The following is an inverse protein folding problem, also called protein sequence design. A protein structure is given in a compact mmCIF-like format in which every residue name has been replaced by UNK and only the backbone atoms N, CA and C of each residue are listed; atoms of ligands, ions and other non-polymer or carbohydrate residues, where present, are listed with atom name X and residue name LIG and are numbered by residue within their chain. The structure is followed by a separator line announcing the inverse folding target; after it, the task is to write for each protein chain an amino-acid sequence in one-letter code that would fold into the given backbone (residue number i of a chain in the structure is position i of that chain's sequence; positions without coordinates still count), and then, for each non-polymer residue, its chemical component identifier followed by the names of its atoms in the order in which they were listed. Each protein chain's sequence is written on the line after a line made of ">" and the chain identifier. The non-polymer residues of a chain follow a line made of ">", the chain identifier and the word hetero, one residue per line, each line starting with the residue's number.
data_IF_635640704166
#
_entry.id   IF_635640704166
#
_cell.length_a   1.000
_cell.length_b   1.000
_cell.length_c   1.000
_cell.angle_alpha   90.00
_cell.angle_beta   90.00
_cell.angle_gamma   90.00
#
_symmetry.space_group_name_H-M   'P 1'
#
loop_
_entity.id
_entity.type
_entity.pdbx_description
1 polymer ?
#
# COMPACT_ATOMS: atom_id res chain seq x y z
N UNK A 1 -9.64 -11.03 -25.79
CA UNK A 1 -9.48 -10.28 -24.33
C UNK A 1 -8.26 -11.25 -23.07
N UNK A 2 -7.52 -11.69 -22.63
CA UNK A 2 -6.86 -12.74 -22.18
C UNK A 2 -6.91 -12.30 -20.66
N UNK A 3 -7.68 -13.15 -20.09
CA UNK A 3 -7.78 -13.51 -18.42
C UNK A 3 -6.41 -12.86 -17.82
N UNK A 4 -6.29 -12.24 -17.01
CA UNK A 4 -4.84 -11.99 -16.17
C UNK A 4 -4.20 -13.20 -15.41
N UNK A 5 -3.16 -13.67 -15.69
CA UNK A 5 -2.55 -14.96 -15.15
C UNK A 5 -2.01 -14.75 -13.71
N UNK A 6 -1.45 -15.41 -12.87
CA UNK A 6 -0.51 -15.09 -12.09
C UNK A 6 0.80 -14.97 -12.18
N UNK A 7 1.22 -14.96 -13.31
CA UNK A 7 2.43 -14.41 -13.61
C UNK A 7 2.27 -12.86 -14.21
N UNK A 8 1.27 -12.92 -14.39
CA UNK A 8 0.86 -11.41 -14.78
C UNK A 8 0.78 -10.40 -13.38
N UNK A 9 0.25 -11.11 -12.63
CA UNK A 9 -0.36 -10.69 -10.69
C UNK A 9 1.56 -10.58 -10.27
N UNK A 10 2.13 -11.25 -10.53
CA UNK A 10 3.76 -11.30 -9.93
C UNK A 10 4.17 -9.99 -10.55
N UNK A 11 4.45 -10.57 -11.87
CA UNK A 11 4.55 -9.09 -13.00
C UNK A 11 4.05 -7.43 -12.17
N UNK A 12 3.08 -7.56 -12.00
CA UNK A 12 2.21 -6.39 -11.55
C UNK A 12 2.69 -5.94 -10.00
N UNK A 13 3.10 -6.57 -9.10
CA UNK A 13 3.78 -6.87 -7.94
C UNK A 13 4.92 -6.05 -7.53
N UNK A 14 5.97 -7.00 -8.86
CA UNK A 14 7.32 -6.44 -8.55
C UNK A 14 7.48 -5.08 -9.52
N UNK A 15 6.95 -4.82 -10.17
CA UNK A 15 6.69 -3.32 -10.93
C UNK A 15 6.22 -2.32 -9.88
N UNK A 16 5.01 -2.65 -9.47
CA UNK A 16 4.28 -1.61 -8.52
C UNK A 16 5.22 -1.43 -7.33
N UNK A 17 5.90 -2.45 -7.20
CA UNK A 17 7.50 -1.99 -5.65
C UNK A 17 8.04 -1.71 -6.16
N UNK A 18 8.68 -1.09 -7.14
CA UNK A 18 9.61 -0.33 -7.84
C UNK A 18 8.83 1.30 -7.80
N UNK A 19 7.80 1.17 -8.07
CA UNK A 19 7.11 2.33 -8.27
C UNK A 19 6.44 3.06 -6.78
N UNK A 20 5.76 2.25 -6.28
CA UNK A 20 5.61 2.89 -4.52
C UNK A 20 6.89 3.52 -4.58
N UNK A 21 7.73 2.82 -4.63
CA UNK A 21 9.17 2.89 -3.49
C UNK A 21 9.68 4.41 -4.17
N UNK A 22 9.38 4.57 -5.47
CA UNK A 22 9.50 5.82 -6.25
C UNK A 22 8.51 7.02 -5.03
N UNK A 23 7.66 6.52 -5.14
CA UNK A 23 6.45 7.52 -4.90
C UNK A 23 6.68 7.41 -3.34
N UNK A 24 7.10 7.38 -2.19
CA UNK A 24 7.52 6.97 -1.06
C UNK A 24 8.70 8.29 -1.32
N UNK A 25 9.82 8.08 -2.33
CA UNK A 25 10.65 9.01 -1.98
C UNK A 25 10.68 10.65 -2.42
N UNK A 26 9.82 10.48 -3.21
CA UNK A 26 8.92 11.83 -3.99
C UNK A 26 8.08 12.11 -2.95
N UNK A 27 7.18 11.16 -2.33
CA UNK A 27 6.43 11.96 -1.49
C UNK A 27 6.74 12.47 -0.31
N UNK A 28 8.30 12.17 0.40
CA UNK A 28 9.08 12.79 1.45
C UNK A 28 9.47 14.20 1.17
N UNK A 29 9.66 15.08 -0.21
CA UNK A 29 9.88 15.84 -0.25
C UNK A 29 8.81 16.57 -0.60
N UNK A 30 7.59 16.36 -1.06
CA UNK A 30 6.36 17.38 -1.31
C UNK A 30 5.26 17.09 -0.38
N UNK A 31 5.37 16.07 0.60
CA UNK A 31 3.89 15.83 1.33
C UNK A 31 3.97 17.15 2.21
N UNK A 32 2.94 17.14 2.56
CA UNK A 32 2.00 18.53 3.30
C UNK A 32 1.96 17.82 4.52
N UNK A 33 1.99 18.86 5.76
CA UNK A 33 1.43 19.04 7.08
C UNK A 33 -0.13 17.72 6.99
N UNK A 34 -1.35 18.66 6.31
CA UNK A 34 -2.02 18.09 6.19
C UNK A 34 -2.34 16.46 5.50
N UNK A 35 -1.50 15.88 4.44
CA UNK A 35 -1.42 14.74 4.30
C UNK A 35 -0.80 14.10 5.22
N UNK A 36 0.03 14.17 5.97
CA UNK A 36 0.79 13.68 7.06
C UNK A 36 -0.24 13.24 8.17
N UNK A 37 -0.86 14.56 8.54
CA UNK A 37 -2.02 14.36 9.64
C UNK A 37 -3.24 12.97 9.08
N UNK A 38 -3.41 13.15 7.74
CA UNK A 38 -4.69 12.46 7.16
C UNK A 38 -3.84 10.93 7.11
N UNK A 39 -2.58 10.65 6.89
CA UNK A 39 -2.12 9.50 6.83
C UNK A 39 -1.74 8.80 8.58
N UNK A 40 -1.65 9.78 9.37
CA UNK A 40 -1.44 9.13 10.96
C UNK A 40 -3.14 8.87 10.90
N UNK A 41 -4.25 9.31 10.67
CA UNK A 41 -5.76 9.08 11.42
C UNK A 41 -5.68 7.71 10.25
N UNK A 42 -5.32 7.61 9.37
CA UNK A 42 -5.60 6.11 8.00
C UNK A 42 -5.31 5.36 9.25
N UNK A 43 -4.11 4.93 9.46
CA UNK A 43 -3.41 4.58 10.86
C UNK A 43 -3.87 3.98 11.12
N UNK A 44 -4.46 5.36 12.42
CA UNK A 44 -5.34 4.55 13.90
C UNK A 44 -6.30 4.01 13.22
N UNK A 45 -7.49 4.60 12.60
CA UNK A 45 -8.42 4.00 11.93
C UNK A 45 -7.98 2.18 11.62
N UNK A 46 -7.50 2.14 11.34
CA UNK A 46 -6.70 0.92 10.79
C UNK A 46 -6.41 0.11 11.80
N UNK A 47 -5.74 0.50 13.51
CA UNK A 47 -5.63 -0.67 13.90
C UNK A 47 -7.07 -0.58 14.64
N UNK A 48 -8.02 0.24 15.04
CA UNK A 48 -9.32 0.21 15.02
C UNK A 48 -9.85 -0.72 14.84
N UNK A 49 -10.13 -0.67 13.26
CA UNK A 49 -11.06 -1.54 12.67
C UNK A 49 -10.16 -3.13 12.29
N UNK A 50 -8.68 -3.41 12.98
CA UNK A 50 -7.94 -4.49 13.37
C UNK A 50 -8.19 -5.24 14.33
N UNK A 51 -8.71 -4.71 15.51
CA UNK A 51 -9.35 -5.26 16.77
C UNK A 51 -10.49 -5.22 16.80
N UNK A 52 -11.83 -4.53 16.07
CA UNK A 52 -13.13 -4.41 15.79
C UNK A 52 -13.63 -6.27 15.08
N UNK A 53 -13.99 -6.78 15.40
CA UNK A 53 -13.93 -8.29 14.93
C UNK A 53 -16.08 -7.76 14.70
N UNK A 54 -16.27 -8.53 13.16
CA UNK A 54 -17.64 -8.48 13.10
C UNK A 54 -17.56 -8.77 11.51
N UNK A 55 -19.09 -8.30 11.35
CA UNK A 55 -19.25 -7.89 10.12
C UNK A 55 -19.06 -6.92 9.32
N UNK A 56 -18.50 -6.93 8.44
CA UNK A 56 -17.73 -5.53 7.38
C UNK A 56 -16.14 -5.08 7.95
N UNK A 57 -16.30 -6.05 9.13
CA UNK A 57 -14.23 -5.55 8.81
C UNK A 57 -12.78 -5.76 7.87
N UNK A 58 -13.58 -6.40 7.23
CA UNK A 58 -12.51 -7.13 5.83
C UNK A 58 -12.49 -5.78 4.72
N UNK A 59 -14.02 -5.23 4.66
CA UNK A 59 -14.28 -4.32 4.01
C UNK A 59 -13.54 -2.81 4.38
N UNK A 60 -13.88 -2.93 5.81
CA UNK A 60 -13.25 -1.60 6.27
C UNK A 60 -11.73 -1.01 6.30
N UNK A 61 -11.26 -2.26 6.68
CA UNK A 61 -9.46 -2.60 6.46
C UNK A 61 -9.06 -2.09 4.95
N UNK A 62 -9.94 -3.23 3.82
CA UNK A 62 -9.18 -2.58 2.80
C UNK A 62 -9.53 -1.39 2.31
N UNK A 63 -10.64 -0.71 2.92
CA UNK A 63 -10.40 0.70 2.24
C UNK A 63 -10.13 1.50 3.02
N UNK A 64 -9.16 1.65 4.36
CA UNK A 64 -8.04 2.11 4.60
C UNK A 64 -6.91 2.06 4.12
N UNK A 65 -6.59 0.56 3.89
CA UNK A 65 -5.22 0.62 2.99
C UNK A 65 -5.22 1.16 1.88
N UNK A 66 -6.28 1.04 0.44
CA UNK A 66 -6.61 1.58 -0.25
C UNK A 66 -6.49 3.52 -0.15
N UNK A 67 -7.08 4.28 1.24
CA UNK A 67 -6.83 5.65 1.49
C UNK A 67 -5.31 5.81 1.73
N UNK A 68 -4.54 4.84 2.16
CA UNK A 68 -3.06 5.22 2.83
C UNK A 68 -2.91 5.25 1.31
N UNK A 69 -2.51 4.73 0.55
CA UNK A 69 -1.97 4.38 -0.60
C UNK A 69 -2.67 5.16 -1.48
N UNK A 70 -3.61 5.87 -1.67
CA UNK A 70 -3.99 6.94 -2.27
C UNK A 70 -3.07 8.44 -1.83
N UNK A 71 -3.65 8.66 -0.60
CA UNK A 71 -2.91 10.03 0.05
C UNK A 71 -1.26 9.86 -0.45
N UNK A 72 -0.63 8.69 -0.27
CA UNK A 72 0.53 8.83 -0.61
C UNK A 72 1.02 9.32 -1.87
N UNK A 73 -0.02 8.76 -3.01
CA UNK A 73 0.35 8.58 -4.44
C UNK A 73 -0.02 10.32 -4.75
N UNK A 74 -0.67 11.27 -3.90
CA UNK A 74 -1.15 12.27 -4.29
C UNK A 74 0.13 13.31 -3.87
N UNK A 75 0.62 12.78 -2.48
CA UNK A 75 1.82 13.17 -2.15
C UNK A 75 3.24 12.99 -2.68
N UNK A 76 3.40 12.40 -3.59
CA UNK A 76 4.52 12.31 -4.45
C UNK A 76 4.47 13.41 -5.19
N UNK A 77 3.22 13.83 -5.77
CA UNK A 77 3.62 15.56 -6.43
C UNK A 77 3.39 14.93 -8.38
N UNK A 78 3.68 14.02 -8.19
CA UNK A 78 3.24 13.58 -9.61
C UNK A 78 2.16 12.79 -10.21
N UNK A 79 1.28 13.81 -11.04
CA UNK A 79 0.27 13.31 -11.73
C UNK A 79 0.54 11.93 -12.42
N UNK A 80 1.60 11.94 -13.35
CA UNK A 80 1.93 10.63 -14.18
C UNK A 80 2.05 9.41 -13.03
N UNK A 81 2.86 9.49 -12.31
CA UNK A 81 2.68 8.28 -11.15
C UNK A 81 1.76 7.99 -10.13
N UNK A 82 0.77 9.07 -9.76
CA UNK A 82 -0.73 8.72 -9.24
C UNK A 82 -1.63 8.09 -9.87
N UNK A 83 -1.56 8.45 -11.27
CA UNK A 83 -2.24 7.85 -12.75
C UNK A 83 -1.62 5.98 -12.84
N UNK A 84 -0.23 5.85 -12.73
CA UNK A 84 -0.18 4.42 -13.20
C UNK A 84 -0.54 3.84 -11.99
N UNK A 85 -0.13 4.46 -10.69
CA UNK A 85 -0.38 3.40 -9.48
C UNK A 85 -1.79 3.19 -8.74
N UNK A 86 -2.35 4.40 -9.65
CA UNK A 86 -4.36 4.10 -9.16
C UNK A 86 -4.49 3.22 -10.57
N UNK A 87 -3.88 2.41 -11.49
CA UNK A 87 -4.70 1.62 -12.44
C UNK A 87 -4.04 0.76 -12.11
N UNK A 88 -2.82 0.24 -11.36
CA UNK A 88 -2.06 -0.94 -10.88
C UNK A 88 -2.88 -1.43 -9.54
N UNK A 89 -3.64 -0.14 -8.65
CA UNK A 89 -4.45 -0.67 -7.68
C UNK A 89 -5.62 -1.33 -8.05
N UNK A 90 -6.33 -1.11 -9.25
CA UNK A 90 -7.56 -2.30 -9.66
C UNK A 90 -7.13 -3.11 -9.58
N UNK A 91 -6.08 -3.92 -10.63
CA UNK A 91 -5.18 -5.08 -11.22
C UNK A 91 -4.70 -5.98 -9.28
N UNK A 92 -4.28 -5.09 -8.51
CA UNK A 92 -4.59 -5.07 -6.96
C UNK A 92 -5.78 -6.37 -6.35
N UNK A 93 -7.16 -5.17 -6.63
CA UNK A 93 -8.21 -5.87 -6.12
C UNK A 93 -8.26 -6.80 -6.47
N UNK A 94 -8.17 -7.27 -7.95
CA UNK A 94 -8.85 -8.53 -8.73
C UNK A 94 -7.96 -9.13 -8.12
N UNK A 95 -6.91 -9.13 -7.79
CA UNK A 95 -5.82 -10.39 -6.89
C UNK A 95 -5.89 -10.95 -5.64
N UNK A 96 -6.52 -9.64 -4.69
CA UNK A 96 -6.79 -10.06 -3.80
C UNK A 96 -8.13 -10.75 -3.30
N UNK A 97 -9.41 -10.98 -4.74
CA UNK A 97 -10.34 -11.77 -4.87
C UNK A 97 -10.24 -13.09 -4.96
N UNK A 98 -8.76 -13.68 -5.34
CA UNK A 98 -8.12 -14.75 -5.62
C UNK A 98 -7.82 -15.79 -4.35
N UNK A 99 -7.31 -14.69 -3.30
CA UNK A 99 -6.46 -15.17 -2.08
C UNK A 99 -7.53 -14.86 -0.83
N UNK A 100 -7.01 -15.49 0.36
CA UNK A 100 -7.81 -14.92 1.88
C UNK A 100 -6.76 -14.69 2.66
N UNK A 101 -6.96 -12.86 2.47
CA UNK A 101 -5.80 -12.28 3.31
C UNK A 101 -5.23 -12.92 5.09
N UNK A 102 -4.67 -12.96 5.35
CA UNK A 102 -4.07 -13.86 6.98
C UNK A 102 -4.42 -12.40 7.53
N UNK A 103 -4.69 -12.82 8.98
CA UNK A 103 -4.64 -12.11 9.50
C UNK A 103 -3.73 -11.23 10.30
N UNK A 104 -2.78 -12.43 10.73
CA UNK A 104 -1.29 -11.87 10.65
C UNK A 104 -0.98 -10.46 10.20
N UNK A 105 -1.27 -11.23 8.58
CA UNK A 105 -0.47 -9.69 7.50
C UNK A 105 -1.21 -8.37 7.54
N UNK A 106 -2.98 -8.88 7.52
CA UNK A 106 -3.31 -7.18 8.08
C UNK A 106 -2.47 -6.57 9.09
N UNK A 107 -1.98 -7.02 10.27
CA UNK A 107 -1.49 -6.75 11.42
C UNK A 107 0.07 -5.89 10.96
N UNK A 108 1.11 -6.65 10.35
CA UNK A 108 2.01 -6.16 9.70
C UNK A 108 2.22 -5.33 8.64
N UNK A 109 1.28 -5.42 7.96
CA UNK A 109 0.84 -4.23 6.98
C UNK A 109 1.01 -2.93 7.23
N UNK A 110 -0.07 -2.88 8.61
CA UNK A 110 -0.31 -1.71 9.27
C UNK A 110 1.12 -1.25 9.88
N UNK A 111 2.00 -2.15 10.33
CA UNK A 111 2.99 -1.49 11.07
C UNK A 111 3.99 -0.86 10.01
N UNK A 112 4.03 -1.85 8.93
CA UNK A 112 4.74 -1.40 7.90
C UNK A 112 4.35 -0.08 7.16
N UNK A 113 3.55 0.15 7.22
CA UNK A 113 2.86 1.65 6.47
C UNK A 113 3.03 2.67 7.72
N UNK A 114 3.09 2.50 9.22
CA UNK A 114 3.44 3.35 10.19
C UNK A 114 4.95 3.46 9.97
N UNK A 115 6.08 2.36 9.47
CA UNK A 115 7.64 2.57 9.26
C UNK A 115 7.53 3.48 8.43
N UNK A 116 6.67 3.51 7.07
CA UNK A 116 6.82 4.14 5.51
C UNK A 116 6.67 5.50 5.85
N UNK A 117 5.45 5.94 6.98
CA UNK A 117 5.25 7.36 7.40
C UNK A 117 6.39 8.16 8.60
N UNK A 118 6.53 6.88 9.64
CA UNK A 118 8.08 7.44 9.90
C UNK A 118 8.60 8.23 9.28
N UNK A 119 9.63 7.36 8.34
CA UNK A 119 10.55 7.31 7.45
C UNK A 119 10.52 8.67 6.39
N UNK A 120 9.09 9.19 5.86
CA UNK A 120 8.94 10.48 5.64
C UNK A 120 8.79 11.47 6.47
N UNK A 121 8.01 11.75 7.68
CA UNK A 121 8.34 12.44 8.91
C UNK A 121 9.92 12.86 9.17
N UNK A 122 10.49 11.76 9.07
CA UNK A 122 11.74 11.98 9.09
C UNK A 122 12.75 12.69 8.26
N UNK A 123 11.90 12.42 7.14
CA UNK A 123 12.64 13.39 5.96
C UNK A 123 13.78 12.44 5.06
N UNK A 124 13.70 11.23 5.32
CA UNK A 124 14.52 9.78 5.03
C UNK A 124 13.84 9.61 3.88
N UNK A 125 14.24 10.13 3.02
CA UNK A 125 13.65 9.81 1.33
C UNK A 125 14.32 7.91 1.28
N UNK A 126 15.05 8.37 1.46
CA UNK A 126 15.98 6.48 0.58
C UNK A 126 15.22 5.74 1.22
N UNK A 127 14.99 5.76 2.93
CA UNK A 127 14.57 4.86 3.91
C UNK A 127 13.40 4.57 3.46
N UNK A 128 12.24 5.58 3.13
CA UNK A 128 11.00 5.64 2.44
C UNK A 128 10.89 5.01 1.73
N UNK A 129 11.67 4.97 0.66
CA UNK A 129 11.85 4.45 -0.95
C UNK A 129 11.88 3.03 -0.53
N UNK A 130 12.98 2.05 0.18
CA UNK A 130 12.87 1.04 0.79
C UNK A 130 12.06 -0.13 1.18
N UNK A 131 11.16 1.06 2.26
CA UNK A 131 10.37 0.35 3.04
C UNK A 131 9.25 -0.03 1.93
N UNK A 132 8.74 1.02 1.18
CA UNK A 132 7.69 1.35 0.81
C UNK A 132 8.07 -0.46 -0.60
N UNK A 133 8.71 -0.34 -1.07
CA UNK A 133 9.44 -1.60 -1.91
C UNK A 133 8.89 -2.75 -0.98
N UNK A 134 9.85 -2.78 -0.22
CA UNK A 134 9.48 -3.64 0.84
C UNK A 134 8.15 -4.51 1.17
N UNK A 135 7.64 -3.43 1.59
CA UNK A 135 5.90 -3.55 2.05
C UNK A 135 5.28 -4.40 0.97
N UNK A 136 5.68 -4.12 -0.91
CA UNK A 136 4.90 -4.15 -1.86
C UNK A 136 5.61 -5.79 -1.64
N UNK A 137 6.40 -6.13 -1.90
CA UNK A 137 7.10 -7.43 -2.17
C UNK A 137 6.22 -8.42 -1.03
N UNK A 138 5.97 -7.74 0.60
CA UNK A 138 5.84 -8.57 1.54
C UNK A 138 3.89 -9.08 1.09
N UNK A 139 3.27 -8.35 0.72
CA UNK A 139 2.34 -8.33 0.16
C UNK A 139 2.21 -9.47 -0.26
N UNK A 140 3.41 -9.18 -2.15
CA UNK A 140 2.82 -10.17 -2.76
C UNK A 140 3.66 -11.89 -2.70
N UNK A 141 4.24 -11.45 -1.18
CA UNK A 141 4.71 -13.05 -0.93
C UNK A 141 3.20 -14.09 -0.22
N UNK A 142 2.55 -13.08 0.64
CA UNK A 142 1.15 -13.09 0.98
C UNK A 142 0.58 -13.75 0.58
N UNK A 143 0.53 -13.32 -1.23
CA UNK A 143 -0.88 -14.18 -1.58
C UNK A 143 -0.09 -15.06 -2.14
N UNK A 144 0.15 -15.85 -1.91
CA UNK A 144 1.07 -17.38 -2.30
C UNK A 144 0.60 -17.91 -3.97
N UNK A 145 1.28 -17.23 -4.84
CA UNK A 145 1.43 -16.78 -6.59
C UNK A 145 2.56 -17.66 -6.47
N UNK A 146 3.18 -18.64 -6.10
CA UNK A 146 3.95 -19.27 -6.62
C UNK A 146 3.32 -20.98 -7.47
N UNK A 147 3.38 -21.26 -8.40
CA UNK A 147 2.71 -22.09 -8.86
C UNK A 147 3.28 -23.72 -8.55
#
# INVERSE_FOLDING_TARGET
>A
VTAITRKDVKDIYKIRSQLEGLCANWATTYITDAQIEELEEVILLSEFHLHKKGSGQIEQMSEMDGKFHKILYEASNSRILEHVLTDFHKYVQLARTMSIEAPERAEKSIEEHREILEAIKAKDAAKAEQLANEHILHVMENLHLEE
#
